data_IF_160003192232
#
_entry.id   IF_160003192232
#
_cell.length_a   1.000
_cell.length_b   1.000
_cell.length_c   1.000
_cell.angle_alpha   90.00
_cell.angle_beta   90.00
_cell.angle_gamma   90.00
#
_symmetry.space_group_name_H-M   'P 1'
#
loop_
_entity.id
_entity.type
_entity.pdbx_description
1 polymer ?
#
# COMPACT_ATOMS: atom_id res chain seq x y z
N UNK A 1 -9.47 18.91 -35.67
CA UNK A 1 -10.45 18.60 -34.07
C UNK A 1 -9.65 18.32 -33.05
N UNK A 2 -9.55 20.14 -32.07
CA UNK A 2 -8.64 19.57 -31.21
C UNK A 2 -9.74 18.59 -30.20
N UNK A 3 -8.81 17.54 -30.05
CA UNK A 3 -9.24 16.43 -29.08
C UNK A 3 -8.64 17.40 -27.48
N UNK A 4 -9.67 17.36 -26.64
CA UNK A 4 -9.89 18.23 -25.39
C UNK A 4 -9.15 17.34 -24.19
N UNK A 5 -8.16 17.50 -23.69
CA UNK A 5 -7.04 17.26 -22.96
C UNK A 5 -8.12 15.64 -21.49
N UNK A 6 -9.27 16.10 -21.34
CA UNK A 6 -9.52 14.97 -20.86
C UNK A 6 -9.78 13.72 -21.76
N UNK A 7 -10.78 13.80 -23.12
CA UNK A 7 -10.63 12.70 -23.87
C UNK A 7 -9.24 12.40 -24.12
N UNK A 8 -8.49 12.94 -24.38
CA UNK A 8 -6.97 11.68 -24.52
C UNK A 8 -6.72 11.23 -23.22
N UNK A 9 -6.64 11.71 -22.24
CA UNK A 9 -6.14 11.11 -20.95
C UNK A 9 -6.98 10.08 -20.74
N UNK A 10 -8.46 9.74 -20.88
CA UNK A 10 -9.30 8.66 -20.64
C UNK A 10 -9.07 7.54 -22.10
N UNK A 11 -8.73 7.81 -22.96
CA UNK A 11 -8.25 7.25 -24.21
C UNK A 11 -7.28 6.63 -23.80
N UNK A 12 -5.54 7.11 -23.44
CA UNK A 12 -4.38 6.45 -23.07
C UNK A 12 -4.86 5.68 -21.99
N UNK A 13 -5.27 5.83 -20.82
CA UNK A 13 -5.51 4.93 -19.96
C UNK A 13 -6.74 4.07 -20.18
N UNK A 14 -7.78 3.96 -21.08
CA UNK A 14 -8.36 3.12 -21.21
C UNK A 14 -7.70 2.26 -22.10
N UNK A 15 -6.77 2.66 -22.79
CA UNK A 15 -6.01 1.45 -23.57
C UNK A 15 -5.22 0.81 -23.00
N UNK A 16 -4.37 1.37 -21.91
CA UNK A 16 -2.88 1.14 -20.80
C UNK A 16 -4.19 -0.27 -19.94
N UNK A 17 -5.41 0.33 -19.31
CA UNK A 17 -5.61 -0.90 -18.59
C UNK A 17 -6.32 -1.81 -19.18
N UNK A 18 -6.56 -1.99 -20.43
CA UNK A 18 -7.23 -3.08 -21.43
C UNK A 18 -5.84 -4.19 -21.82
N UNK A 19 -5.23 -3.42 -21.99
CA UNK A 19 -3.41 -4.02 -22.16
C UNK A 19 -2.78 -4.99 -21.02
N UNK A 20 -3.94 -3.64 -19.73
CA UNK A 20 -3.27 -5.00 -18.29
C UNK A 20 -3.84 -5.98 -18.21
N UNK A 21 -5.25 -5.66 -19.10
CA UNK A 21 -6.14 -7.16 -18.92
C UNK A 21 -7.23 -6.61 -17.53
N UNK A 22 -7.29 -5.28 -17.37
CA UNK A 22 -8.64 -4.56 -16.63
C UNK A 22 -9.87 -3.62 -17.54
N UNK A 23 -10.78 -3.88 -16.88
CA UNK A 23 -11.88 -2.85 -17.58
C UNK A 23 -11.78 -1.78 -17.01
N UNK A 24 -12.27 -0.73 -18.08
CA UNK A 24 -12.99 0.08 -17.35
C UNK A 24 -14.49 0.38 -16.92
N UNK A 25 -14.69 0.25 -15.52
CA UNK A 25 -16.12 0.08 -15.50
C UNK A 25 -16.89 1.10 -15.24
N UNK A 26 -16.22 2.35 -15.08
CA UNK A 26 -16.61 3.57 -14.72
C UNK A 26 -15.62 5.07 -14.88
N UNK A 27 -15.73 5.84 -15.75
CA UNK A 27 -15.24 7.21 -15.22
C UNK A 27 -16.26 8.15 -14.93
N UNK A 28 -15.53 9.07 -13.74
CA UNK A 28 -16.36 10.09 -12.84
C UNK A 28 -15.51 11.30 -12.95
N UNK A 29 -16.15 12.43 -13.00
CA UNK A 29 -15.50 13.70 -12.66
C UNK A 29 -15.33 13.52 -10.85
N UNK A 30 -14.08 13.90 -10.18
CA UNK A 30 -13.71 14.76 -9.42
C UNK A 30 -13.19 15.54 -8.72
N UNK A 31 -13.12 16.19 -7.88
CA UNK A 31 -12.43 17.09 -7.23
C UNK A 31 -11.46 16.32 -5.67
N UNK A 32 -9.71 17.37 -6.29
CA UNK A 32 -8.85 17.29 -5.67
C UNK A 32 -8.65 17.78 -4.37
N UNK A 33 -8.27 17.16 -3.36
CA UNK A 33 -7.98 18.31 -1.87
C UNK A 33 -8.60 20.22 -1.97
N UNK A 34 -8.09 20.76 -3.08
CA UNK A 34 -7.97 21.86 -3.65
C UNK A 34 -9.05 22.55 -4.52
N UNK A 35 -10.08 21.45 -4.34
CA UNK A 35 -11.85 21.74 -6.01
C UNK A 35 -11.15 21.65 -6.69
N UNK A 36 -10.09 21.05 -7.32
CA UNK A 36 -9.33 21.22 -8.93
C UNK A 36 -10.05 20.21 -9.26
N UNK A 37 -10.83 19.65 -10.58
CA UNK A 37 -11.00 18.90 -11.52
C UNK A 37 -10.45 17.47 -11.83
N UNK A 38 -10.85 16.65 -11.24
CA UNK A 38 -9.92 15.21 -11.28
C UNK A 38 -10.92 14.41 -12.00
N UNK A 39 -10.24 13.49 -12.47
CA UNK A 39 -11.29 12.09 -13.05
C UNK A 39 -10.73 10.89 -12.72
N UNK A 40 -11.19 10.44 -12.33
CA UNK A 40 -11.65 8.93 -11.55
C UNK A 40 -12.15 8.30 -12.00
N UNK A 41 -11.16 6.98 -12.50
CA UNK A 41 -10.90 5.46 -13.19
C UNK A 41 -11.25 4.59 -12.13
N UNK A 42 -12.92 3.62 -11.98
CA UNK A 42 -12.62 2.71 -11.54
C UNK A 42 -12.70 1.43 -12.41
N UNK A 43 -11.39 0.64 -12.15
CA UNK A 43 -11.20 -0.01 -12.88
C UNK A 43 -11.20 -1.70 -11.99
N UNK A 44 -11.47 -3.14 -13.04
CA UNK A 44 -11.81 -3.68 -12.12
C UNK A 44 -11.26 -5.39 -13.25
N UNK A 45 -11.29 -6.42 -12.84
CA UNK A 45 -11.25 -7.69 -13.55
C UNK A 45 -12.18 -8.03 -14.35
N UNK A 46 -11.91 -9.10 -15.59
CA UNK A 46 -13.00 -9.13 -16.34
C UNK A 46 -14.16 -10.39 -15.09
N UNK A 47 -14.02 -10.58 -14.71
CA UNK A 47 -14.67 -11.17 -13.34
C UNK A 47 -16.19 -10.93 -12.80
N UNK A 48 -16.64 -12.20 -11.89
CA UNK A 48 -17.38 -11.46 -11.37
C UNK A 48 -17.28 -11.68 -9.74
N UNK A 49 -16.12 -10.90 -9.39
CA UNK A 49 -15.41 -10.86 -8.24
C UNK A 49 -15.67 -9.24 -7.43
N UNK A 50 -16.14 -8.21 -8.41
CA UNK A 50 -16.52 -7.11 -7.77
C UNK A 50 -15.06 -6.67 -7.38
N UNK A 51 -14.66 -6.77 -7.20
CA UNK A 51 -13.13 -6.25 -6.55
C UNK A 51 -12.62 -5.07 -7.97
N UNK A 52 -12.48 -3.72 -7.28
CA UNK A 52 -11.81 -2.77 -8.05
C UNK A 52 -10.76 -1.83 -7.70
N UNK A 53 -10.16 -1.28 -8.59
CA UNK A 53 -9.36 -0.44 -8.22
C UNK A 53 -9.61 1.28 -8.70
N UNK A 54 -9.52 2.52 -7.51
CA UNK A 54 -9.46 3.41 -7.76
C UNK A 54 -8.25 4.24 -8.36
N UNK A 55 -8.02 4.75 -9.28
CA UNK A 55 -7.04 5.65 -10.11
C UNK A 55 -8.11 6.91 -9.82
N UNK A 56 -7.41 7.96 -9.50
CA UNK A 56 -7.85 8.95 -9.39
C UNK A 56 -6.47 10.43 -9.57
N UNK A 57 -6.57 10.57 -11.32
CA UNK A 57 -5.61 12.23 -11.60
C UNK A 57 -6.42 13.00 -11.86
N UNK A 58 -5.66 14.24 -11.58
CA UNK A 58 -6.01 15.58 -12.27
C UNK A 58 -6.52 15.30 -13.91
N UNK A 59 -7.08 16.28 -13.80
CA UNK A 59 -7.76 16.05 -15.50
C UNK A 59 -6.73 16.72 -16.48
N UNK A 60 -5.97 17.92 -15.88
CA UNK A 60 -4.85 18.30 -16.67
C UNK A 60 -3.26 17.49 -16.67
N UNK A 61 -3.74 16.41 -16.23
CA UNK A 61 -2.62 15.04 -16.23
C UNK A 61 -2.22 14.78 -17.37
N UNK A 62 -0.91 15.02 -17.84
CA UNK A 62 -0.13 14.94 -19.45
C UNK A 62 0.74 13.38 -19.09
N UNK A 63 0.48 12.84 -19.59
CA UNK A 63 1.84 11.69 -20.72
C UNK A 63 2.93 11.71 -21.45
N UNK A 64 3.37 13.14 -21.25
CA UNK A 64 4.21 13.90 -21.64
C UNK A 64 5.70 13.48 -21.91
N UNK A 65 6.06 13.13 -20.41
CA UNK A 65 7.67 11.96 -19.88
C UNK A 65 7.09 10.75 -20.76
N UNK A 66 8.32 10.03 -21.98
CA UNK A 66 8.23 8.73 -22.15
C UNK A 66 8.15 7.90 -21.20
N UNK A 67 8.46 7.69 -19.97
CA UNK A 67 8.39 6.86 -18.67
C UNK A 67 7.06 6.73 -18.51
N UNK A 68 6.65 7.56 -18.03
CA UNK A 68 5.13 7.77 -17.21
C UNK A 68 4.05 6.91 -17.57
N UNK A 69 3.55 6.52 -19.24
CA UNK A 69 2.96 6.12 -19.76
C UNK A 69 3.04 4.22 -19.70
N UNK A 70 4.43 3.99 -19.89
CA UNK A 70 4.84 2.72 -19.83
C UNK A 70 4.49 2.08 -17.99
N UNK A 71 5.47 3.27 -17.25
CA UNK A 71 5.44 2.85 -15.49
C UNK A 71 3.57 2.71 -15.43
N UNK A 72 2.77 3.92 -15.95
CA UNK A 72 1.52 3.22 -15.47
C UNK A 72 0.69 1.89 -15.88
N UNK A 73 1.25 1.43 -17.13
CA UNK A 73 0.85 0.15 -17.58
C UNK A 73 1.21 -0.60 -17.12
N UNK A 74 2.65 -0.93 -16.25
CA UNK A 74 3.11 -1.74 -15.47
C UNK A 74 2.42 -1.95 -14.28
N UNK A 75 2.11 -0.79 -13.46
CA UNK A 75 1.21 -0.86 -12.42
C UNK A 75 0.01 -0.95 -12.41
N UNK A 76 -0.93 -1.25 -13.71
CA UNK A 76 -2.25 -1.54 -13.71
C UNK A 76 -1.86 -2.75 -14.24
N UNK A 77 -0.74 -3.73 -14.56
CA UNK A 77 -0.24 -5.01 -14.71
C UNK A 77 -0.48 -5.74 -13.28
N UNK A 78 0.19 -4.72 -12.44
CA UNK A 78 0.61 -5.12 -11.35
C UNK A 78 -0.42 -5.43 -10.32
N UNK A 79 -1.86 -4.30 -10.84
CA UNK A 79 -2.95 -4.24 -9.79
C UNK A 79 -4.03 -5.11 -10.51
N UNK A 80 -3.90 -5.68 -11.92
CA UNK A 80 -4.92 -6.66 -12.36
C UNK A 80 -4.38 -7.98 -11.83
N UNK A 81 -2.78 -7.85 -11.30
CA UNK A 81 -2.91 -9.21 -9.85
C UNK A 81 -3.11 -9.20 -8.87
N UNK A 82 -3.06 -7.83 -8.33
CA UNK A 82 -3.25 -7.73 -6.76
C UNK A 82 -4.86 -7.63 -6.61
N UNK A 83 -5.47 -7.60 -7.70
CA UNK A 83 -7.34 -7.42 -7.86
C UNK A 83 -7.65 -8.51 -7.46
N UNK A 84 -7.09 -10.26 -8.06
CA UNK A 84 -7.33 -11.24 -7.78
C UNK A 84 -6.73 -11.97 -6.34
N UNK A 85 -6.25 -10.92 -5.26
CA UNK A 85 -6.06 -11.56 -3.94
C UNK A 85 -7.66 -11.13 -3.44
N UNK A 86 -8.02 -12.43 -2.36
CA UNK A 86 -9.39 -11.65 -1.11
C UNK A 86 -9.60 -10.35 -1.08
N UNK A 87 -8.64 -9.43 -0.78
CA UNK A 87 -8.73 -8.46 -0.29
C UNK A 87 -7.10 -7.67 -1.21
N UNK A 88 -7.68 -6.81 -1.85
CA UNK A 88 -6.32 -6.18 -2.26
C UNK A 88 -5.90 -4.87 -2.04
N UNK A 89 -6.66 -4.03 -0.99
CA UNK A 89 -6.11 -3.46 -0.25
C UNK A 89 -4.85 -3.76 1.38
N UNK A 90 -5.84 -4.84 1.83
CA UNK A 90 -4.67 -5.29 2.68
C UNK A 90 -3.07 -5.85 2.49
N UNK A 91 -2.63 -5.62 3.53
CA UNK A 91 -0.41 -5.46 3.18
C UNK A 91 -0.38 -6.39 4.52
N UNK A 92 0.92 -6.49 5.05
CA UNK A 92 1.11 -6.60 6.00
C UNK A 92 2.42 -6.09 6.51
N UNK A 93 3.16 -5.52 7.85
CA UNK A 93 4.06 -5.35 7.86
C UNK A 93 5.39 -6.15 8.78
N UNK A 94 6.60 -5.63 8.64
CA UNK A 94 7.24 -6.85 9.16
C UNK A 94 6.82 -7.04 10.38
N UNK A 95 6.58 -6.27 11.04
CA UNK A 95 6.22 -6.00 13.13
C UNK A 95 5.22 -7.66 13.23
N UNK A 96 4.43 -7.51 12.16
CA UNK A 96 3.27 -8.14 12.73
C UNK A 96 1.59 -7.91 12.33
N UNK A 97 2.09 -6.41 11.40
CA UNK A 97 0.65 -6.12 11.56
C UNK A 97 -0.02 -6.18 10.17
N UNK A 98 -1.21 -6.94 10.34
CA UNK A 98 -2.08 -6.83 8.89
C UNK A 98 -2.91 -5.46 8.85
N UNK A 99 -2.75 -4.92 7.87
CA UNK A 99 -3.84 -3.44 7.97
C UNK A 99 -4.12 -3.53 6.09
N UNK A 100 -5.12 -2.65 6.18
CA UNK A 100 -5.74 -1.97 4.79
C UNK A 100 -5.59 -0.69 4.90
N UNK A 101 -5.43 -0.23 3.51
CA UNK A 101 -5.25 1.30 3.07
C UNK A 101 -6.24 1.86 2.36
N UNK A 102 -6.74 2.71 2.54
CA UNK A 102 -7.62 3.39 1.77
C UNK A 102 -7.88 4.80 1.84
N UNK A 103 -9.14 5.10 1.39
CA UNK A 103 -9.66 6.57 1.48
C UNK A 103 -8.63 7.74 1.25
N UNK A 104 -7.46 7.38 0.24
CA UNK A 104 -6.13 8.52 -0.20
C UNK A 104 -7.57 9.23 -0.97
N UNK A 105 -7.12 10.64 -0.59
CA UNK A 105 -7.77 12.13 -1.45
C UNK A 105 -6.47 12.22 -2.32
N UNK A 106 -6.19 11.40 -2.99
CA UNK A 106 -5.33 11.89 -4.46
C UNK A 106 -5.78 13.06 -5.52
N UNK A 107 -5.16 13.84 -6.09
CA UNK A 107 -3.37 13.66 -6.17
C UNK A 107 -2.74 14.18 -5.21
N UNK A 108 -1.66 14.34 -4.56
CA UNK A 108 -0.88 15.59 -3.39
C UNK A 108 -0.87 16.85 -3.80
N UNK A 109 -1.49 17.24 -2.68
CA UNK A 109 -1.46 18.67 -2.52
C UNK A 109 -0.64 19.75 -1.98
N UNK A 110 -0.24 21.22 -2.22
CA UNK A 110 0.84 21.53 -1.53
C UNK A 110 -0.08 21.83 0.28
N UNK A 111 1.14 21.86 0.97
CA UNK A 111 0.44 22.36 2.27
C UNK A 111 0.08 23.89 2.27
N UNK A 112 -0.78 23.76 2.82
CA UNK A 112 -1.54 25.59 2.99
C UNK A 112 -0.56 26.46 4.43
N UNK A 113 0.15 25.56 5.02
CA UNK A 113 0.35 25.97 6.62
C UNK A 113 2.10 26.35 6.25
N UNK A 114 2.60 27.18 5.18
CA UNK A 114 3.60 27.50 4.52
C UNK A 114 4.82 26.33 4.77
N UNK A 115 4.15 25.06 5.25
CA UNK A 115 5.39 24.28 4.60
C UNK A 115 5.76 23.81 3.52
N UNK A 116 6.96 23.54 3.23
CA UNK A 116 7.81 22.99 1.79
C UNK A 116 7.00 21.65 1.50
N UNK A 117 5.79 21.35 1.80
CA UNK A 117 5.84 19.75 1.53
C UNK A 117 4.32 19.57 1.00
N UNK A 118 4.37 18.90 0.12
CA UNK A 118 3.26 18.13 -0.37
C UNK A 118 2.38 17.33 0.34
N UNK A 119 1.19 16.81 0.57
CA UNK A 119 0.66 16.21 1.39
C UNK A 119 -0.47 15.11 0.59
N UNK A 120 -0.61 14.10 1.18
CA UNK A 120 -1.58 13.40 0.60
C UNK A 120 -2.28 12.87 1.46
N UNK A 121 -3.90 12.60 2.25
CA UNK A 121 -4.41 12.09 2.95
C UNK A 121 -4.97 10.63 2.90
N UNK A 122 -5.05 9.79 4.10
CA UNK A 122 -5.91 8.19 3.56
C UNK A 122 -5.91 8.07 5.09
N UNK A 123 -6.56 6.70 5.11
CA UNK A 123 -6.47 5.98 6.18
C UNK A 123 -5.92 4.15 6.63
N UNK A 124 -5.54 4.14 7.84
CA UNK A 124 -4.73 2.86 7.48
C UNK A 124 -5.60 2.05 8.50
N UNK A 125 -6.34 0.70 8.33
CA UNK A 125 -7.15 0.40 9.19
C UNK A 125 -6.69 -0.98 10.27
N UNK A 126 -6.84 -1.47 11.16
CA UNK A 126 -6.65 -2.95 11.29
C UNK A 126 -7.13 -3.86 10.60
N UNK A 127 -6.60 -4.93 9.89
CA UNK A 127 -6.98 -5.57 9.45
C UNK A 127 -7.08 -7.27 9.88
N UNK A 128 -7.29 -7.14 10.55
CA UNK A 128 -7.03 -8.87 11.52
C UNK A 128 -8.22 -9.56 11.76
N UNK A 129 -9.13 -9.42 11.00
CA UNK A 129 -10.61 -10.80 10.32
C UNK A 129 -11.43 -10.67 11.05
N UNK A 130 -11.26 -9.54 12.70
CA UNK A 130 -12.34 -9.38 13.78
C UNK A 130 -13.01 -8.01 13.18
N UNK A 131 -13.57 -7.49 12.59
CA UNK A 131 -14.06 -6.01 12.13
C UNK A 131 -13.61 -5.09 13.37
N UNK A 132 -12.02 -5.08 13.71
CA UNK A 132 -11.04 -4.36 13.94
C UNK A 132 -11.75 -2.46 14.43
N UNK A 133 -12.26 -1.54 15.10
CA UNK A 133 -12.25 -0.70 14.83
C UNK A 133 -10.98 0.40 14.89
N UNK A 134 -10.41 -0.34 14.99
CA UNK A 134 -8.89 0.41 15.10
C UNK A 134 -8.26 1.42 13.76
N UNK A 135 -8.04 2.28 13.97
CA UNK A 135 -7.58 2.80 12.26
C UNK A 135 -6.85 4.14 13.07
N UNK A 136 -5.98 4.36 11.79
CA UNK A 136 -5.37 6.01 11.58
C UNK A 136 -5.11 6.93 10.83
N UNK A 137 -6.27 7.40 10.68
CA UNK A 137 -5.95 8.84 9.61
C UNK A 137 -4.57 9.41 9.45
N UNK A 138 -4.24 9.35 7.95
CA UNK A 138 -2.95 9.49 7.97
C UNK A 138 -2.67 11.17 7.08
N UNK A 139 -1.43 11.99 6.97
CA UNK A 139 -1.15 12.66 6.80
C UNK A 139 0.07 12.39 6.04
N UNK A 140 0.17 11.59 5.06
CA UNK A 140 1.64 11.49 4.27
C UNK A 140 1.82 12.75 3.35
N UNK A 141 3.50 13.38 4.15
CA UNK A 141 4.15 14.86 4.00
C UNK A 141 5.47 14.09 2.92
N UNK A 142 5.43 14.96 1.91
CA UNK A 142 6.42 14.51 0.61
C UNK A 142 7.28 16.23 0.73
N UNK A 143 8.56 16.20 0.53
CA UNK A 143 9.05 17.13 1.21
C UNK A 143 9.22 17.84 -0.92
N UNK A 144 9.65 19.25 -1.22
CA UNK A 144 9.53 19.89 -2.14
C UNK A 144 10.71 18.91 -3.02
N UNK A 145 11.93 18.57 -2.50
CA UNK A 145 13.19 18.28 -2.50
C UNK A 145 12.80 16.70 -2.75
N UNK A 146 11.78 15.63 -2.34
CA UNK A 146 12.00 14.71 -2.84
C UNK A 146 10.92 14.76 -3.89
N UNK A 147 9.66 15.37 -4.19
CA UNK A 147 8.87 16.04 -5.43
C UNK A 147 9.49 15.69 -6.61
N UNK A 148 10.84 16.60 -6.83
CA UNK A 148 11.79 15.94 -7.86
C UNK A 148 12.30 14.95 -8.14
N UNK A 149 12.44 14.02 -7.57
CA UNK A 149 12.48 12.61 -8.03
C UNK A 149 11.68 11.33 -8.08
N UNK A 150 10.22 12.32 -7.56
CA UNK A 150 8.96 11.71 -7.95
C UNK A 150 8.65 11.96 -9.61
N UNK A 151 7.92 10.63 -10.23
CA UNK A 151 8.30 10.89 -11.77
C UNK A 151 6.56 12.00 -11.83
N UNK A 152 5.52 11.90 -11.26
CA UNK A 152 4.88 12.54 -10.85
C UNK A 152 4.15 12.54 -9.34
N UNK A 153 3.38 13.37 -9.01
CA UNK A 153 2.74 13.87 -7.87
C UNK A 153 1.33 12.56 -7.64
N UNK A 154 0.99 12.11 -8.85
CA UNK A 154 -0.17 11.33 -8.98
C UNK A 154 -0.03 9.98 -8.82
N UNK A 155 -1.48 9.64 -8.63
CA UNK A 155 -1.19 7.63 -8.43
C UNK A 155 -1.06 7.16 -10.02
N UNK A 156 0.10 5.67 -10.19
CA UNK A 156 0.61 4.96 -8.96
C UNK A 156 1.75 5.83 -8.87
N UNK A 157 2.40 6.87 -9.13
CA UNK A 157 3.96 7.03 -9.42
C UNK A 157 4.33 7.39 -7.66
N UNK A 158 3.29 8.12 -6.87
CA UNK A 158 3.38 8.40 -5.23
C UNK A 158 2.80 7.15 -4.74
N UNK A 159 1.90 7.02 -5.04
CA UNK A 159 1.18 5.42 -4.49
C UNK A 159 2.30 4.37 -3.76
N UNK A 160 2.88 3.84 -4.41
CA UNK A 160 3.40 2.73 -3.62
C UNK A 160 4.47 3.08 -3.12
N UNK A 161 5.39 4.19 -2.89
CA UNK A 161 6.32 4.41 -1.79
C UNK A 161 5.45 4.98 -0.84
N UNK A 162 4.14 5.46 -0.69
CA UNK A 162 3.32 5.93 0.58
C UNK A 162 3.00 5.00 1.57
N UNK A 163 2.88 3.70 0.57
CA UNK A 163 2.04 2.40 1.49
C UNK A 163 3.31 2.03 2.30
N UNK A 164 4.52 1.73 1.55
CA UNK A 164 5.78 1.46 1.99
C UNK A 164 5.95 2.41 3.45
N UNK A 165 5.69 3.75 3.28
CA UNK A 165 6.06 4.77 4.22
C UNK A 165 5.86 4.49 5.29
N UNK A 166 4.14 4.01 5.16
CA UNK A 166 3.13 3.87 6.34
C UNK A 166 3.66 2.66 6.72
N UNK A 167 4.07 1.42 6.63
CA UNK A 167 4.05 0.05 7.02
C UNK A 167 5.52 0.23 7.93
N UNK A 168 6.56 0.90 7.67
CA UNK A 168 7.81 1.45 8.06
C UNK A 168 7.21 2.01 9.55
N UNK A 169 6.11 3.47 9.33
CA UNK A 169 6.05 3.88 10.00
C UNK A 169 5.29 3.15 11.33
N UNK A 170 4.58 2.03 10.66
CA UNK A 170 4.25 1.42 12.18
C UNK A 170 5.30 0.44 12.54
N UNK A 171 6.13 -0.13 11.85
CA UNK A 171 7.02 -0.63 12.17
C UNK A 171 7.90 -0.32 13.43
N UNK A 172 8.66 0.99 13.30
CA UNK A 172 8.79 2.33 13.87
C UNK A 172 8.37 2.52 15.11
N UNK A 173 7.09 2.27 15.52
CA UNK A 173 6.26 3.10 16.72
C UNK A 173 5.97 3.90 16.31
N UNK A 174 5.88 4.65 15.39
CA UNK A 174 5.36 5.85 14.58
C UNK A 174 4.25 6.42 14.33
N UNK A 175 3.27 5.33 14.19
CA UNK A 175 1.82 5.68 13.77
C UNK A 175 0.83 4.73 15.04
N UNK A 176 -0.08 5.41 15.30
CA UNK A 176 -0.59 4.79 16.40
C UNK A 176 -1.92 3.91 15.78
N UNK A 177 -2.28 2.87 15.79
CA UNK A 177 -3.72 2.29 15.30
C UNK A 177 -4.79 2.96 16.54
N UNK A 178 -5.58 3.61 16.57
CA UNK A 178 -6.20 4.53 17.48
C UNK A 178 -7.94 4.12 17.19
N UNK A 179 -8.91 4.89 17.95
CA UNK A 179 -10.10 5.32 17.57
C UNK A 179 -10.66 6.47 17.78
N UNK A 180 -8.97 7.64 16.45
CA UNK A 180 -8.92 8.81 16.66
C UNK A 180 -9.38 9.55 15.27
N UNK A 181 -10.09 10.63 15.35
CA UNK A 181 -10.20 11.62 13.62
C UNK A 181 -9.00 12.13 13.84
N UNK A 182 -8.05 12.13 14.63
CA UNK A 182 -6.47 13.30 14.18
C UNK A 182 -6.14 12.51 13.01
N UNK A 183 -5.00 13.28 12.08
CA UNK A 183 -4.20 12.67 11.46
C UNK A 183 -3.21 12.71 11.73
N UNK A 184 -2.48 11.71 11.32
CA UNK A 184 -1.01 11.52 12.16
C UNK A 184 0.08 11.28 11.13
N UNK A 185 1.13 11.96 11.17
CA UNK A 185 2.02 12.33 9.90
C UNK A 185 2.59 11.20 9.86
N UNK A 186 2.90 11.03 8.46
CA UNK A 186 3.90 9.83 7.72
C UNK A 186 4.77 10.56 6.64
N UNK A 187 6.14 10.63 7.84
CA UNK A 187 7.08 11.29 6.89
C UNK A 187 7.95 10.72 5.64
N UNK A 188 7.69 11.27 4.41
CA UNK A 188 8.58 10.33 3.38
C UNK A 188 9.45 11.46 2.77
N UNK A 189 10.60 11.08 3.22
CA UNK A 189 11.93 11.41 2.99
C UNK A 189 13.03 11.10 1.95
N UNK A 190 13.91 11.62 1.72
CA UNK A 190 14.85 11.20 1.08
C UNK A 190 15.65 10.13 1.12
N UNK A 191 15.69 9.85 3.02
CA UNK A 191 16.44 8.69 3.22
C UNK A 191 15.54 7.41 2.84
N UNK A 192 14.21 7.28 2.33
CA UNK A 192 13.54 6.25 1.81
C UNK A 192 13.83 6.30 0.04
N UNK A 193 15.46 6.93 -0.28
CA UNK A 193 15.29 6.77 -1.85
C UNK A 193 16.82 6.58 -2.07
N UNK A 194 17.67 5.99 -2.71
CA UNK A 194 19.31 6.10 -2.87
C UNK A 194 19.64 6.61 -3.93
N UNK A 195 20.05 7.93 -4.00
CA UNK A 195 20.34 8.17 -5.14
C UNK A 195 21.35 7.58 -6.34
N UNK A 196 22.19 6.81 -5.38
CA UNK A 196 23.35 6.22 -6.28
C UNK A 196 22.58 4.90 -6.83
N UNK A 197 21.77 4.52 -6.22
CA UNK A 197 21.22 2.88 -6.55
C UNK A 197 19.87 3.35 -7.78
N UNK A 198 19.47 4.84 -7.24
CA UNK A 198 18.34 5.01 -7.67
C UNK A 198 16.93 4.10 -7.26
N UNK A 199 17.25 3.08 -6.59
CA UNK A 199 15.93 3.01 -5.98
C UNK A 199 15.18 3.46 -4.52
N UNK A 200 14.07 3.15 -4.57
CA UNK A 200 13.70 3.58 -2.84
C UNK A 200 13.82 2.18 -2.28
N UNK A 201 14.32 2.57 -1.45
CA UNK A 201 14.53 1.66 0.52
C UNK A 201 13.81 1.49 1.74
N UNK A 202 12.96 0.71 2.16
CA UNK A 202 12.53 1.15 3.43
C UNK A 202 12.95 0.31 4.46
N UNK A 203 12.94 -1.28 4.47
CA UNK A 203 13.30 -1.78 4.99
C UNK A 203 14.55 -2.68 5.03
N UNK A 204 15.54 -2.72 6.19
CA UNK A 204 16.70 -3.57 5.77
C UNK A 204 16.55 -5.39 6.12
N UNK A 205 16.21 -6.07 5.42
CA UNK A 205 15.88 -7.66 5.70
C UNK A 205 17.17 -8.63 5.37
N UNK A 206 16.95 -9.50 6.23
CA UNK A 206 17.97 -10.84 5.48
C UNK A 206 16.90 -11.43 5.41
N UNK A 207 17.02 -12.71 4.75
CA UNK A 207 16.38 -13.77 4.30
C UNK A 207 15.63 -14.16 5.45
N UNK A 208 15.95 -14.73 6.82
CA UNK A 208 15.55 -15.44 7.33
C UNK A 208 13.94 -14.18 7.73
N UNK A 209 13.99 -12.74 7.98
CA UNK A 209 12.73 -11.90 8.03
C UNK A 209 12.03 -11.86 6.89
N UNK A 210 12.44 -11.83 5.74
CA UNK A 210 11.57 -12.50 4.58
C UNK A 210 11.08 -13.14 4.65
N UNK A 211 11.51 -14.31 4.57
CA UNK A 211 10.75 -16.18 4.77
C UNK A 211 9.60 -15.80 5.66
N UNK A 212 10.48 -15.16 7.09
CA UNK A 212 8.59 -15.22 8.11
C UNK A 212 8.25 -13.86 7.72
N UNK A 213 8.25 -12.95 6.54
CA UNK A 213 7.02 -11.98 6.16
C UNK A 213 6.29 -12.70 5.34
N UNK A 214 6.78 -13.30 4.39
CA UNK A 214 5.99 -14.05 3.41
C UNK A 214 5.21 -15.38 4.04
N UNK A 215 5.58 -15.97 5.16
CA UNK A 215 4.30 -16.58 5.99
C UNK A 215 3.32 -16.27 7.10
N UNK A 216 4.36 -14.63 7.78
CA UNK A 216 3.09 -13.91 7.97
C UNK A 216 1.85 -13.37 6.86
N UNK A 217 2.73 -13.01 5.46
CA UNK A 217 1.50 -12.33 4.90
C UNK A 217 0.41 -13.32 4.06
N UNK A 218 0.91 -14.81 3.91
CA UNK A 218 0.24 -15.93 3.99
C UNK A 218 -0.78 -16.28 4.98
N UNK A 219 -0.27 -16.25 6.11
CA UNK A 219 -1.23 -16.07 7.07
C UNK A 219 -2.69 -15.21 7.46
N UNK A 220 -1.73 -13.84 7.07
CA UNK A 220 -2.77 -13.12 7.70
C UNK A 220 -4.06 -13.12 6.25
N UNK A 221 -3.25 -12.29 5.12
CA UNK A 221 -3.60 -12.42 3.92
C UNK A 221 -4.94 -13.57 3.49
N UNK A 222 -4.36 -14.81 3.27
CA UNK A 222 -4.72 -16.12 2.73
C UNK A 222 -5.53 -16.61 3.78
N UNK A 223 -4.61 -16.84 4.93
CA UNK A 223 -5.53 -17.83 5.95
C UNK A 223 -6.60 -17.22 6.68
N UNK A 224 -6.69 -16.00 7.43
CA UNK A 224 -7.05 -15.18 7.87
C UNK A 224 -8.06 -14.42 7.65
N UNK A 225 -7.40 -13.55 6.37
CA UNK A 225 -8.71 -12.74 5.63
C UNK A 225 -9.24 -13.19 4.22
N UNK A 226 -8.27 -13.74 3.94
CA UNK A 226 -8.63 -14.80 2.44
C UNK A 226 -9.78 -15.80 2.43
N UNK A 227 -9.52 -16.50 3.77
CA UNK A 227 -10.40 -18.01 3.90
C UNK A 227 -9.49 -18.94 3.07
N UNK A 228 -8.37 -19.07 3.31
CA UNK A 228 -7.36 -19.62 2.58
C UNK A 228 -7.35 -19.52 1.16
N UNK A 229 -8.02 -18.32 0.78
CA UNK A 229 -7.99 -18.17 -0.97
C UNK A 229 -6.32 -17.72 -1.43
N UNK A 230 -6.00 -18.24 -2.83
CA UNK A 230 -4.12 -17.51 -2.73
C UNK A 230 -4.39 -16.30 -3.09
N UNK A 231 -3.28 -15.77 -2.55
CA UNK A 231 -2.59 -14.11 -2.62
C UNK A 231 -1.45 -14.44 -3.27
N UNK A 232 -1.43 -12.96 -3.73
CA UNK A 232 0.01 -13.11 -4.52
C UNK A 232 0.67 -12.86 -3.87
N UNK A 233 1.96 -13.79 -4.29
CA UNK A 233 2.65 -13.80 -3.12
C UNK A 233 4.25 -12.69 -3.51
N UNK A 234 4.70 -12.11 -4.64
CA UNK A 234 5.66 -12.19 -5.03
C UNK A 234 4.91 -10.20 -5.53
N UNK A 235 4.66 -10.05 -4.61
CA UNK A 235 4.50 -8.55 -5.02
C UNK A 235 5.28 -7.39 -4.78
N UNK A 236 5.77 -6.89 -5.93
CA UNK A 236 6.85 -5.84 -6.40
C UNK A 236 6.58 -4.71 -4.94
N UNK A 237 5.57 -4.32 -4.77
CA UNK A 237 5.51 -3.26 -3.41
C UNK A 237 6.20 -3.94 -2.20
N UNK A 238 5.89 -5.57 -1.88
CA UNK A 238 6.32 -6.04 -1.00
C UNK A 238 8.02 -6.22 -0.79
N UNK A 239 8.57 -6.35 -1.98
CA UNK A 239 9.99 -6.59 -2.58
C UNK A 239 10.26 -5.19 -2.56
N UNK A 240 9.58 -4.20 -3.07
CA UNK A 240 9.96 -2.71 -2.09
C UNK A 240 10.70 -2.91 -1.20
N UNK A 241 9.37 -2.67 -0.24
CA UNK A 241 9.00 -2.52 1.17
C UNK A 241 10.53 -4.02 1.73
N UNK A 242 10.32 -4.62 1.42
CA UNK A 242 11.65 -5.74 1.97
C UNK A 242 13.51 -5.63 1.61
N UNK A 243 13.47 -4.43 1.05
CA UNK A 243 14.87 -4.09 0.24
C UNK A 243 15.01 -5.62 -0.72
N UNK A 244 14.46 -6.04 -1.76
CA UNK A 244 14.78 -7.51 -2.56
C UNK A 244 13.94 -7.21 -3.76
N UNK A 245 13.97 -8.32 -4.72
CA UNK A 245 12.96 -8.49 -5.43
C UNK A 245 11.83 -9.15 -5.81
N UNK A 246 10.93 -9.62 -6.69
CA UNK A 246 9.78 -10.04 -6.44
C UNK A 246 10.52 -11.56 -6.83
N UNK A 247 11.38 -11.94 -8.06
CA UNK A 247 11.95 -13.18 -7.95
C UNK A 247 12.85 -13.76 -6.87
N UNK A 248 12.88 -12.91 -6.07
CA UNK A 248 13.33 -13.43 -4.52
C UNK A 248 12.36 -13.84 -3.19
N UNK A 249 11.20 -13.39 -3.65
CA UNK A 249 10.70 -13.36 -3.11
C UNK A 249 9.65 -14.63 -3.24
N UNK A 250 9.70 -14.98 -4.65
CA UNK A 250 9.29 -15.85 -5.43
C UNK A 250 9.68 -17.15 -4.52
N UNK A 251 11.22 -17.39 -4.84
CA UNK A 251 12.62 -18.53 -4.54
C UNK A 251 11.76 -18.77 -3.14
N UNK A 252 11.78 -17.96 -2.26
CA UNK A 252 11.70 -18.18 -0.68
C UNK A 252 10.61 -18.53 -0.79
N UNK A 253 9.48 -18.10 -1.50
CA UNK A 253 7.63 -18.87 -1.09
C UNK A 253 8.03 -20.18 -1.70
N UNK A 254 8.68 -20.74 -2.25
CA UNK A 254 9.34 -22.02 -2.65
C UNK A 254 10.34 -22.99 -1.62
N UNK A 255 10.68 -22.30 -0.88
CA UNK A 255 11.06 -23.15 0.22
C UNK A 255 10.24 -22.83 1.50
N UNK A 256 9.13 -22.33 1.56
CA UNK A 256 8.40 -21.95 2.60
C UNK A 256 7.50 -23.35 2.34
N UNK A 257 6.86 -23.36 0.61
CA UNK A 257 6.15 -24.75 0.26
C UNK A 257 7.02 -26.11 0.24
N UNK A 258 8.70 -26.22 0.97
CA UNK A 258 8.68 -27.60 0.88
C UNK A 258 9.19 -27.27 2.06
N UNK A 259 8.75 -26.88 3.23
CA UNK A 259 8.90 -26.73 5.14
C UNK A 259 7.25 -27.11 5.64
N UNK A 260 5.90 -26.97 4.13
CA UNK A 260 4.78 -27.41 4.25
C UNK A 260 3.92 -26.39 4.96
N UNK A 261 4.33 -24.80 4.41
CA UNK A 261 4.11 -23.70 5.07
C UNK A 261 3.39 -23.31 4.33
N UNK A 262 3.47 -22.75 2.97
CA UNK A 262 2.59 -22.30 1.74
C UNK A 262 2.12 -24.04 0.66
N UNK A 263 1.57 -23.40 0.09
CA UNK A 263 0.98 -23.93 -1.01
C UNK A 263 0.81 -23.08 -2.39
N UNK A 264 1.64 -23.16 -3.42
CA UNK A 264 2.08 -22.28 -3.95
C UNK A 264 1.08 -22.73 -5.49
N UNK A 265 0.83 -21.53 -6.46
CA UNK A 265 -0.25 -21.44 -7.25
C UNK A 265 0.12 -20.42 -8.36
N UNK A 266 1.50 -20.65 -8.57
CA UNK A 266 2.08 -20.20 -9.53
C UNK A 266 2.16 -18.64 -9.14
N UNK A 267 2.21 -17.55 -9.16
CA UNK A 267 2.69 -16.26 -8.64
C UNK A 267 2.28 -16.18 -6.91
N UNK A 268 1.08 -17.36 -6.92
CA UNK A 268 0.07 -17.27 -5.61
C UNK A 268 0.71 -17.98 -4.98
N UNK A 269 0.31 -18.16 -3.88
CA UNK A 269 0.27 -18.79 -2.16
C UNK A 269 -1.19 -18.66 -1.34
N UNK A 270 -1.24 -20.06 -0.96
CA UNK A 270 -1.82 -20.27 0.15
C UNK A 270 -1.40 -20.53 1.29
N UNK A 271 -2.22 -19.90 2.75
CA UNK A 271 -1.43 -20.60 4.01
C UNK A 271 -2.13 -22.04 4.29
N UNK A 272 -1.24 -23.48 4.05
CA UNK A 272 -1.19 -24.24 4.99
C UNK A 272 -2.27 -24.32 5.96
N UNK A 273 -2.45 -25.74 6.76
CA UNK A 273 -2.89 -26.14 7.65
C UNK A 273 -1.63 -26.05 9.02
N UNK A 274 -0.55 -26.20 8.30
CA UNK A 274 0.86 -26.15 9.35
C UNK A 274 1.04 -25.14 9.62
N UNK A 275 0.55 -23.72 8.73
CA UNK A 275 1.06 -22.48 8.69
C UNK A 275 -0.02 -21.74 9.68
N UNK A 276 -1.56 -22.30 9.84
CA UNK A 276 -2.30 -21.84 9.98
C UNK A 276 -2.34 -22.52 12.29
N UNK A 277 -1.69 -23.43 11.86
CA UNK A 277 -1.07 -24.20 13.54
C UNK A 277 -0.37 -23.08 14.49
N UNK A 278 -0.12 -22.00 13.48
CA UNK A 278 1.05 -20.88 14.29
C UNK A 278 0.20 -19.83 14.66
N UNK A 279 -1.12 -19.59 14.42
CA UNK A 279 -2.17 -18.80 14.93
C UNK A 279 -1.79 -17.96 16.26
N UNK A 280 -1.73 -18.78 16.99
CA UNK A 280 -0.61 -18.07 18.66
C UNK A 280 0.19 -17.47 18.35
N UNK A 281 1.45 -17.83 17.53
CA UNK A 281 2.52 -16.74 17.33
C UNK A 281 2.08 -15.75 16.69
N UNK A 282 1.86 -15.24 16.05
CA UNK A 282 1.14 -14.49 14.84
C UNK A 282 0.52 -13.46 15.65
N UNK A 283 -0.37 -14.17 16.38
CA UNK A 283 -1.37 -12.95 17.26
C UNK A 283 -0.62 -12.67 18.37
N UNK A 284 0.33 -12.96 18.86
CA UNK A 284 1.02 -12.68 19.79
C UNK A 284 2.28 -11.50 19.18
N UNK A 285 2.16 -11.92 17.95
CA UNK A 285 2.93 -10.48 17.38
C UNK A 285 1.95 -9.74 16.44
N UNK A 286 1.32 -10.22 16.45
CA UNK A 286 0.09 -8.86 16.55
C UNK A 286 0.19 -8.27 17.26
N UNK A 287 -0.31 -8.52 18.63
CA UNK A 287 -0.25 -7.73 19.88
C UNK A 287 0.71 -7.02 19.92
N UNK A 288 2.37 -7.57 20.23
CA UNK A 288 3.55 -7.11 20.56
C UNK A 288 3.07 -5.75 19.75
N UNK A 289 3.49 -5.67 18.25
CA UNK A 289 3.61 -4.57 17.73
C UNK A 289 2.25 -3.66 17.85
N UNK A 290 1.52 -3.81 18.04
CA UNK A 290 0.44 -3.13 18.64
C UNK A 290 0.96 -1.80 19.66
N UNK A 291 1.38 -2.88 20.87
CA UNK A 291 1.92 -2.52 21.83
C UNK A 291 2.88 -1.16 21.98
N UNK A 292 3.83 -1.52 21.08
CA UNK A 292 4.79 -1.19 20.29
C UNK A 292 4.29 0.07 20.03
N UNK A 293 3.41 -0.03 19.08
CA UNK A 293 2.87 1.45 18.63
C UNK A 293 1.80 2.33 19.52
N UNK A 294 1.82 1.85 20.73
CA UNK A 294 1.77 2.63 21.73
C UNK A 294 2.50 3.87 22.61
N UNK A 295 2.19 4.76 22.80
CA UNK A 295 3.39 5.68 23.62
C UNK A 295 3.53 5.49 25.02
N UNK A 296 4.50 4.81 25.50
CA UNK A 296 4.63 4.32 26.62
C UNK A 296 4.62 5.80 27.82
N UNK A 297 4.54 6.98 27.37
CA UNK A 297 4.56 8.52 27.98
C UNK A 297 3.19 8.74 28.18
N UNK A 298 2.53 8.18 27.17
CA UNK A 298 0.80 8.53 27.61
C UNK A 298 -0.11 7.98 28.03
N UNK A 299 0.37 6.86 28.71
CA UNK A 299 -0.47 5.64 29.57
C UNK A 299 -0.64 6.77 31.36
N UNK A 300 0.59 6.93 31.54
CA UNK A 300 0.50 8.22 33.17
C UNK A 300 -0.89 9.22 32.68
N UNK A 301 -0.62 10.12 31.59
CA UNK A 301 -1.23 10.62 31.30
C UNK A 301 -2.87 10.78 31.28
N UNK A 302 -3.24 9.30 30.21
CA UNK A 302 -4.32 9.07 30.17
C UNK A 302 -5.09 8.68 31.54
N UNK A 303 -4.34 7.87 32.47
CA UNK A 303 -4.79 7.84 33.85
C UNK A 303 -4.74 9.11 34.60
N UNK A 304 -4.69 10.16 33.90
CA UNK A 304 -4.73 11.63 34.61
C UNK A 304 -3.94 11.64 35.93
N UNK A 305 -2.77 11.23 35.91
CA UNK A 305 -1.63 10.97 37.07
C UNK A 305 -0.77 12.07 36.87
N UNK A 306 -0.71 13.02 36.09
CA UNK A 306 0.13 13.94 35.54
C UNK A 306 -0.51 15.31 35.23
N UNK A 307 -1.36 15.80 36.25
CA UNK A 307 -1.25 17.41 36.58
C UNK A 307 -0.32 17.72 37.12
N UNK A 308 0.47 18.33 36.11
CA UNK A 308 1.42 19.62 36.57
C UNK A 308 1.50 21.16 35.77
#
# INVERSE_FOLDING_TARGET
MTTTPQTALTAMLGKAANDAGLLVIATEAGLDFNQKPTTRFRLGLPDDSGRTLLLELSEAFDFDKPELLPAMTTHLQEAAKRLRNPHPDAYVTVAGLPVSLDSFAWPFHRSTSGADTFIVHGTVHLANGQNSPLHAKVSASMTLTFAEIVPAAEQPYAETFIYNAIRKTLDYGQLELLKSGNRQPVPVTTRYYSRWQKKFFFTDTDDDTRMEFLALKAFWLSGVLGNSAPVWISDPRDAQYLNTTAEELQRMAGELEKQGLLQLHADYASGTPALMARATEYEAKLMKALEYTKPTFNEEMRAGHTNM
#
